data_IF_048448857045
#
_entry.id   IF_048448857045
#
_cell.length_a   1.000
_cell.length_b   1.000
_cell.length_c   1.000
_cell.angle_alpha   90.00
_cell.angle_beta   90.00
_cell.angle_gamma   90.00
#
_symmetry.space_group_name_H-M   'P 1'
#
loop_
_entity.id
_entity.type
_entity.pdbx_description
1 polymer ?
#
# COMPACT_ATOMS: atom_id res chain seq x y z
N UNK A 1 9.97 -10.83 -14.41
CA UNK A 1 10.61 -9.55 -14.07
C UNK A 1 11.15 -9.23 -13.11
N UNK A 2 12.30 -8.56 -13.23
CA UNK A 2 13.40 -7.74 -12.25
C UNK A 2 13.01 -6.67 -12.50
N UNK A 3 12.41 -6.26 -11.19
CA UNK A 3 11.85 -4.33 -10.94
C UNK A 3 13.34 -3.95 -10.37
N UNK A 4 13.74 -2.95 -11.51
CA UNK A 4 14.92 -1.70 -11.20
C UNK A 4 14.73 -1.03 -9.45
N UNK A 5 13.40 -0.72 -9.56
CA UNK A 5 13.26 0.29 -8.84
C UNK A 5 11.73 -0.81 -7.81
N UNK A 6 12.35 -0.82 -6.55
CA UNK A 6 10.81 -1.71 -5.94
C UNK A 6 9.46 -1.19 -5.11
N UNK A 7 9.95 0.45 -4.85
CA UNK A 7 8.99 1.60 -4.39
C UNK A 7 9.83 3.05 -4.99
N UNK A 8 8.80 4.07 -5.09
CA UNK A 8 9.21 5.28 -5.79
C UNK A 8 8.65 6.33 -4.16
N UNK A 9 9.48 7.28 -3.62
CA UNK A 9 9.15 8.25 -2.64
C UNK A 9 9.20 9.47 -3.14
N UNK A 10 8.43 10.37 -2.77
CA UNK A 10 7.80 11.85 -2.61
C UNK A 10 8.15 12.15 -0.96
N UNK A 11 9.18 12.40 -0.73
CA UNK A 11 8.86 13.44 1.19
C UNK A 11 8.20 14.40 1.40
N UNK A 12 7.67 14.58 1.88
CA UNK A 12 6.54 15.89 2.19
C UNK A 12 5.93 16.85 1.01
N UNK A 13 5.47 15.93 0.07
CA UNK A 13 5.04 15.91 -1.20
C UNK A 13 3.51 16.82 -1.15
N UNK A 14 2.57 16.30 0.02
CA UNK A 14 1.10 16.98 0.09
C UNK A 14 1.74 18.02 1.26
N UNK A 15 0.71 18.88 1.27
CA UNK A 15 1.23 19.99 2.26
C UNK A 15 0.08 19.66 3.54
N UNK A 16 0.80 20.53 4.65
CA UNK A 16 -0.10 20.37 5.91
C UNK A 16 -1.55 20.75 5.68
N UNK A 17 -1.99 21.27 5.03
CA UNK A 17 -3.22 21.99 4.96
C UNK A 17 -3.83 20.97 4.50
N UNK A 18 -3.44 20.21 3.09
CA UNK A 18 -3.77 19.10 2.23
C UNK A 18 -4.19 18.01 3.10
N UNK A 19 -3.03 17.33 3.93
CA UNK A 19 -3.41 16.19 4.80
C UNK A 19 -4.34 16.65 5.74
N UNK A 20 -4.50 17.66 6.67
CA UNK A 20 -5.64 18.02 6.97
C UNK A 20 -7.04 18.03 6.65
N UNK A 21 -7.03 18.69 5.13
CA UNK A 21 -8.31 18.49 4.54
C UNK A 21 -8.81 17.49 3.64
N UNK A 22 -7.70 16.13 3.58
CA UNK A 22 -8.21 14.66 3.34
C UNK A 22 -8.57 13.92 4.91
N UNK A 23 -8.16 14.23 5.98
CA UNK A 23 -8.37 13.25 7.05
C UNK A 23 -10.00 14.10 7.43
N UNK A 24 -9.75 15.52 7.42
CA UNK A 24 -11.80 16.02 7.83
C UNK A 24 -12.88 15.41 7.10
N UNK A 25 -12.21 14.93 5.59
CA UNK A 25 -13.00 14.53 4.49
C UNK A 25 -13.13 12.77 4.90
N UNK A 26 -12.49 12.51 5.17
CA UNK A 26 -12.56 10.93 5.65
C UNK A 26 -12.96 10.28 6.94
N UNK A 27 -12.93 11.87 7.87
CA UNK A 27 -13.65 11.50 9.22
C UNK A 27 -15.33 11.89 8.95
N UNK A 28 -15.61 11.84 8.18
CA UNK A 28 -16.99 12.45 7.58
C UNK A 28 -17.38 10.67 7.55
N UNK A 29 -16.63 9.61 6.59
CA UNK A 29 -16.98 8.41 6.36
C UNK A 29 -17.54 7.34 7.37
N UNK A 30 -18.38 6.25 7.22
CA UNK A 30 -18.63 5.35 8.36
C UNK A 30 -16.95 4.60 8.31
N UNK A 31 -17.49 4.61 9.42
CA UNK A 31 -15.78 3.96 10.36
C UNK A 31 -16.06 2.17 10.43
N UNK A 32 -15.20 1.34 10.09
CA UNK A 32 -15.15 0.30 10.02
C UNK A 32 -14.31 -0.57 10.96
N UNK A 33 -14.41 -1.97 11.13
CA UNK A 33 -12.82 -2.54 11.51
C UNK A 33 -12.58 -3.25 10.26
N UNK A 34 -11.06 -2.76 10.24
CA UNK A 34 -10.02 -3.06 8.87
C UNK A 34 -10.57 -5.01 8.95
N UNK A 35 -10.54 -5.31 7.58
CA UNK A 35 -10.60 -6.98 7.32
C UNK A 35 -9.55 -7.03 6.47
N UNK A 36 -8.80 -8.35 6.07
CA UNK A 36 -8.01 -9.16 5.11
C UNK A 36 -9.25 -10.28 4.46
N UNK A 37 -9.21 -9.97 3.17
CA UNK A 37 -10.21 -11.06 2.29
C UNK A 37 -9.65 -12.37 2.76
N UNK A 38 -11.02 -13.36 2.85
CA UNK A 38 -10.66 -14.74 3.11
C UNK A 38 -9.60 -15.64 4.02
N UNK A 39 -9.46 -14.76 4.97
CA UNK A 39 -8.49 -15.35 6.16
C UNK A 39 -9.33 -15.50 7.33
N UNK A 40 -9.20 -16.93 7.55
CA UNK A 40 -9.96 -17.32 9.22
C UNK A 40 -8.88 -16.71 10.27
N UNK A 41 -8.11 -16.37 9.57
CA UNK A 41 -7.08 -15.31 11.21
C UNK A 41 -6.94 -13.93 10.52
N UNK A 42 -8.10 -13.84 10.57
CA UNK A 42 -8.26 -11.89 10.22
C UNK A 42 -7.82 -11.34 11.07
N UNK A 43 -7.72 -11.57 12.66
CA UNK A 43 -7.31 -10.66 13.69
C UNK A 43 -5.97 -10.59 13.92
N UNK A 44 -4.95 -11.70 13.64
CA UNK A 44 -3.32 -11.38 13.56
C UNK A 44 -2.88 -11.12 12.49
N UNK A 45 -4.01 -10.89 11.19
CA UNK A 45 -2.73 -10.25 9.93
C UNK A 45 -2.97 -9.04 9.87
N UNK A 46 -4.17 -8.72 10.43
CA UNK A 46 -4.57 -6.80 10.60
C UNK A 46 -5.43 -6.55 11.52
N UNK A 47 -5.04 -5.34 12.25
CA UNK A 47 -5.94 -5.07 13.35
C UNK A 47 -5.94 -3.17 12.94
N UNK A 48 -6.56 -2.80 12.99
CA UNK A 48 -7.05 -1.02 12.44
C UNK A 48 -8.23 -0.91 12.03
N UNK A 49 -8.64 0.42 12.24
CA UNK A 49 -10.24 0.87 11.58
C UNK A 49 -9.62 1.60 9.75
N UNK A 50 -10.98 1.21 9.71
CA UNK A 50 -10.77 1.96 8.08
C UNK A 50 -12.21 3.00 7.98
N UNK A 51 -11.66 3.32 6.84
CA UNK A 51 -13.21 4.34 6.05
C UNK A 51 -12.79 4.53 4.66
N UNK A 52 -13.39 4.43 4.00
CA UNK A 52 -13.40 4.49 2.38
C UNK A 52 -14.18 6.04 1.64
N UNK A 53 -13.48 6.97 1.05
CA UNK A 53 -13.53 8.16 0.60
C UNK A 53 -13.35 7.56 -1.07
N UNK A 54 -14.05 8.55 -2.12
CA UNK A 54 -14.25 8.95 -2.97
C UNK A 54 -14.49 10.69 -3.46
N UNK A 55 -13.70 10.73 -4.29
CA UNK A 55 -13.61 12.52 -4.09
C UNK A 55 -12.37 12.75 -5.43
N UNK A 56 -13.06 13.23 -5.94
CA UNK A 56 -12.25 13.41 -7.17
C UNK A 56 -10.95 14.61 -6.89
N UNK A 57 -11.36 15.50 -6.21
CA UNK A 57 -9.92 16.52 -5.77
C UNK A 57 -8.82 15.38 -5.09
N UNK A 58 -9.51 14.30 -4.47
CA UNK A 58 -8.10 13.74 -3.80
C UNK A 58 -7.54 12.48 -4.99
N UNK A 59 -7.92 12.20 -5.79
CA UNK A 59 -7.50 11.60 -7.14
C UNK A 59 -7.12 12.65 -8.12
N UNK A 60 -6.97 13.68 -7.71
CA UNK A 60 -6.96 14.97 -8.83
C UNK A 60 -5.41 15.43 -8.07
N UNK A 61 -5.40 15.20 -6.90
CA UNK A 61 -3.84 15.62 -6.23
C UNK A 61 -2.93 14.47 -6.44
N UNK A 62 -3.69 13.04 -6.20
CA UNK A 62 -2.45 12.03 -6.50
C UNK A 62 -1.87 11.61 -7.74
N UNK A 63 -3.02 11.31 -8.95
CA UNK A 63 -2.59 10.92 -10.35
C UNK A 63 -1.12 11.02 -10.51
N UNK A 64 -0.67 12.53 -10.17
CA UNK A 64 0.03 13.41 -10.55
C UNK A 64 1.56 12.53 -10.52
N UNK A 65 1.66 11.91 -8.64
CA UNK A 65 2.28 11.45 -8.31
C UNK A 65 2.56 9.71 -8.90
N UNK A 66 1.19 9.41 -9.00
CA UNK A 66 1.55 7.79 -9.24
C UNK A 66 2.27 7.94 -10.92
N UNK A 67 1.66 8.70 -12.09
CA UNK A 67 1.77 9.04 -13.32
C UNK A 67 3.90 8.71 -13.21
N UNK A 68 4.24 9.91 -12.14
CA UNK A 68 5.38 9.98 -12.46
C UNK A 68 6.41 9.09 -11.43
N UNK A 69 6.15 8.56 -10.74
CA UNK A 69 6.65 7.02 -10.16
C UNK A 69 6.69 6.29 -11.04
N UNK A 70 5.13 5.92 -11.61
CA UNK A 70 5.55 5.04 -12.59
C UNK A 70 6.48 4.70 -13.43
N UNK A 71 6.30 6.08 -14.19
CA UNK A 71 7.51 6.44 -15.33
C UNK A 71 8.82 6.05 -15.14
N UNK A 72 9.26 6.93 -13.56
CA UNK A 72 10.73 7.47 -13.29
C UNK A 72 10.97 6.06 -12.62
N UNK A 73 10.20 4.85 -11.96
CA UNK A 73 10.74 3.91 -11.12
C UNK A 73 10.88 2.87 -12.55
N UNK A 74 10.45 3.63 -13.95
CA UNK A 74 10.55 2.53 -14.99
C UNK A 74 9.66 1.42 -14.49
N UNK A 75 8.45 1.16 -14.31
CA UNK A 75 7.46 -0.15 -14.10
C UNK A 75 6.98 0.10 -15.53
N UNK A 76 6.16 1.11 -15.78
CA UNK A 76 5.39 1.63 -17.23
C UNK A 76 4.23 1.06 -17.06
N UNK A 77 3.78 0.22 -15.94
CA UNK A 77 2.53 -0.16 -15.50
C UNK A 77 1.62 0.35 -16.64
N UNK A 78 0.82 0.04 -17.40
CA UNK A 78 -1.04 0.57 -17.92
C UNK A 78 -1.92 0.04 -16.80
N UNK A 79 -2.36 1.32 -16.61
CA UNK A 79 -3.61 0.88 -15.72
C UNK A 79 -4.40 2.35 -15.88
N UNK A 80 -6.04 2.57 -15.64
CA UNK A 80 -6.93 3.21 -16.46
C UNK A 80 -7.91 3.34 -15.58
N UNK A 81 -8.01 2.65 -13.99
CA UNK A 81 -8.86 3.46 -12.85
C UNK A 81 -8.16 3.35 -11.74
N UNK A 82 -8.38 4.02 -10.60
CA UNK A 82 -8.42 3.83 -9.46
C UNK A 82 -9.81 3.44 -8.32
N UNK A 83 -8.89 3.02 -7.69
CA UNK A 83 -10.60 2.16 -6.76
C UNK A 83 -10.71 3.42 -5.32
N UNK A 84 -11.45 3.21 -4.85
CA UNK A 84 -12.28 3.46 -3.95
C UNK A 84 -11.10 4.21 -2.89
N UNK A 85 -10.58 5.08 -2.43
CA UNK A 85 -9.48 5.26 -1.66
C UNK A 85 -9.49 5.19 0.15
N UNK A 86 -8.50 4.10 0.34
CA UNK A 86 -9.22 3.57 2.04
C UNK A 86 -8.42 4.82 2.76
N UNK A 87 -8.85 5.12 3.92
CA UNK A 87 -8.53 5.94 5.15
C UNK A 87 -7.85 4.95 5.98
N UNK A 88 -7.05 4.67 6.53
CA UNK A 88 -6.40 4.05 7.77
C UNK A 88 -6.02 4.50 9.06
N UNK A 89 -7.01 4.18 9.89
CA UNK A 89 -6.32 4.63 11.52
C UNK A 89 -5.51 3.55 12.12
N UNK A 90 -4.54 3.72 12.97
CA UNK A 90 -3.75 2.88 13.65
C UNK A 90 -3.94 3.33 15.15
N UNK A 91 -4.30 2.89 15.91
CA UNK A 91 -3.78 3.21 17.53
C UNK A 91 -2.89 2.36 18.82
N UNK A 92 -2.96 2.28 19.54
CA UNK A 92 -2.28 1.54 19.73
C UNK A 92 -2.25 -0.02 20.19
N UNK A 93 -1.13 -0.77 19.96
CA UNK A 93 -1.52 -2.39 19.63
C UNK A 93 -2.05 -3.07 18.11
N UNK A 94 -1.84 -1.45 17.65
CA UNK A 94 -2.40 -1.84 15.89
C UNK A 94 -1.41 -2.11 15.16
N UNK A 95 -1.66 -2.87 13.81
CA UNK A 95 -0.66 -3.14 12.83
C UNK A 95 -1.39 -3.54 11.53
N UNK A 96 -0.26 -3.77 10.96
CA UNK A 96 -0.65 -4.98 9.73
C UNK A 96 0.04 -5.69 9.10
N UNK A 97 -0.11 -6.97 9.03
CA UNK A 97 1.41 -7.47 8.98
C UNK A 97 1.67 -7.68 7.39
N UNK A 98 2.67 -8.83 7.17
CA UNK A 98 3.05 -8.98 5.74
C UNK A 98 2.21 -9.28 4.90
N UNK A 99 1.38 -8.64 4.22
CA UNK A 99 0.97 -8.94 2.87
C UNK A 99 1.00 -8.52 1.38
N UNK A 100 0.37 -8.53 0.30
CA UNK A 100 0.43 -7.47 -1.15
C UNK A 100 -0.96 -7.35 -0.89
N UNK A 101 -1.12 -6.14 -1.63
CA UNK A 101 -2.28 -5.77 -2.23
C UNK A 101 -2.94 -6.24 -2.99
N UNK A 102 -1.69 -6.61 -4.12
CA UNK A 102 -2.59 -7.51 -4.97
C UNK A 102 -3.20 -8.75 -4.58
N UNK A 103 -4.34 -9.13 -5.05
CA UNK A 103 -4.87 -10.58 -5.25
C UNK A 103 -4.07 -11.59 -6.22
N UNK A 104 -4.29 -12.92 -6.14
CA UNK A 104 -3.23 -13.55 -7.23
C UNK A 104 -4.58 -14.20 -8.38
N UNK A 105 -5.82 -13.26 -8.29
CA UNK A 105 -6.89 -13.36 -9.39
C UNK A 105 -6.95 -11.64 -9.58
N UNK A 106 -7.12 -11.67 -10.86
CA UNK A 106 -8.33 -10.60 -11.30
C UNK A 106 -9.82 -10.37 -10.37
N UNK A 107 -10.19 -9.15 -10.20
CA UNK A 107 -11.83 -9.16 -10.25
C UNK A 107 -12.21 -9.64 -10.66
N UNK A 108 -13.61 -10.47 -9.80
CA UNK A 108 -14.38 -11.20 -10.99
C UNK A 108 -15.27 -10.52 -11.90
N UNK A 109 -15.58 -11.42 -13.62
CA UNK A 109 -15.80 -10.76 -14.64
C UNK A 109 -17.24 -10.00 -14.99
N UNK A 110 -18.06 -10.21 -13.40
CA UNK A 110 -19.48 -10.08 -12.94
C UNK A 110 -19.75 -8.90 -11.81
N UNK A 111 -18.24 -8.44 -11.50
CA UNK A 111 -17.90 -7.69 -9.88
C UNK A 111 -18.82 -6.68 -10.54
N UNK A 112 -20.26 -6.27 -9.27
CA UNK A 112 -20.48 -4.99 -9.95
C UNK A 112 -20.28 -4.29 -9.63
N UNK A 113 -19.30 -3.44 -9.42
CA UNK A 113 -18.05 -2.53 -10.06
C UNK A 113 -17.92 -2.56 -11.12
N UNK A 114 -18.32 -1.77 -12.49
CA UNK A 114 -17.75 -2.60 -13.42
C UNK A 114 -16.37 -2.19 -13.73
N UNK A 115 -16.00 -1.14 -13.39
CA UNK A 115 -14.67 -0.56 -13.34
C UNK A 115 -13.64 -1.44 -13.12
N UNK A 116 -14.29 -2.79 -12.08
CA UNK A 116 -13.23 -3.41 -11.29
C UNK A 116 -12.95 -4.76 -12.57
N UNK A 117 -13.91 -4.85 -13.51
CA UNK A 117 -14.06 -6.51 -13.72
C UNK A 117 -12.81 -7.00 -14.45
N UNK A 118 -12.28 -8.59 -14.21
CA UNK A 118 -11.29 -8.46 -14.89
C UNK A 118 -10.06 -7.72 -14.87
N UNK A 119 -9.78 -6.76 -14.16
CA UNK A 119 -8.66 -6.00 -13.54
C UNK A 119 -7.69 -6.35 -12.50
N UNK A 120 -6.49 -6.13 -12.46
CA UNK A 120 -6.16 -6.52 -10.82
C UNK A 120 -5.47 -5.10 -10.12
N UNK A 121 -4.77 -4.73 -9.36
CA UNK A 121 -4.48 -3.63 -8.48
C UNK A 121 -2.74 -3.79 -9.14
N UNK A 122 -2.43 -2.55 -9.70
CA UNK A 122 -1.18 -2.81 -10.87
C UNK A 122 -0.01 -1.69 -9.72
N UNK A 123 -0.61 -0.54 -9.09
CA UNK A 123 0.09 0.31 -8.34
C UNK A 123 -0.58 0.61 -6.87
N UNK A 124 0.17 0.65 -6.16
CA UNK A 124 -0.20 1.00 -4.27
C UNK A 124 0.26 2.21 -4.35
N UNK A 125 -0.41 3.03 -3.49
CA UNK A 125 -0.11 4.15 -2.81
C UNK A 125 -0.53 4.13 -1.57
N UNK A 126 0.62 4.95 -0.26
CA UNK A 126 0.07 5.02 0.59
C UNK A 126 0.90 6.51 0.96
N UNK A 127 -0.02 7.42 1.49
CA UNK A 127 -0.02 8.76 2.10
C UNK A 127 0.10 9.01 3.42
N UNK A 128 1.00 9.42 4.01
CA UNK A 128 1.15 9.46 5.67
C UNK A 128 0.33 11.11 5.97
N UNK A 129 -0.38 10.89 6.65
CA UNK A 129 -1.27 11.70 7.21
C UNK A 129 -1.12 12.50 8.61
N UNK A 130 -0.27 11.41 9.40
CA UNK A 130 0.18 12.39 10.98
C UNK A 130 1.64 12.97 11.23
N UNK A 131 1.51 13.76 11.92
CA UNK A 131 2.75 14.09 12.32
C UNK A 131 3.41 13.00 13.01
N UNK A 132 4.82 12.78 12.37
CA UNK A 132 5.79 11.80 13.09
C UNK A 132 5.67 11.64 14.42
N UNK A 133 5.74 13.15 15.20
CA UNK A 133 5.54 13.50 16.47
C UNK A 133 4.76 13.01 17.71
N UNK A 134 3.19 12.83 16.77
CA UNK A 134 2.04 12.51 17.68
C UNK A 134 1.96 10.90 17.59
N UNK A 135 2.96 9.91 16.96
CA UNK A 135 2.95 8.35 17.36
C UNK A 135 4.31 7.79 17.37
N UNK A 136 4.62 6.90 18.19
CA UNK A 136 5.37 5.50 17.66
C UNK A 136 5.16 4.53 17.20
N UNK A 137 6.29 3.76 17.06
CA UNK A 137 5.88 2.68 16.15
C UNK A 137 5.40 2.73 14.79
N UNK A 138 4.64 1.86 14.67
CA UNK A 138 4.00 2.16 12.91
C UNK A 138 5.06 2.52 11.96
N UNK A 139 5.89 1.45 11.70
CA UNK A 139 7.35 1.58 10.58
C UNK A 139 6.47 0.84 9.71
N UNK A 140 6.70 1.50 8.02
CA UNK A 140 6.32 1.04 6.92
C UNK A 140 7.30 0.36 6.23
N UNK A 141 7.79 -0.71 6.14
CA UNK A 141 8.82 -2.25 6.09
C UNK A 141 8.22 -2.80 4.38
N UNK A 142 8.64 -3.22 3.66
CA UNK A 142 9.58 -3.84 2.49
C UNK A 142 9.92 -5.29 2.55
N UNK A 143 9.36 -6.15 2.34
CA UNK A 143 10.58 -7.49 2.13
C UNK A 143 11.37 -7.10 0.36
N UNK A 144 12.45 -7.59 0.86
CA UNK A 144 13.57 -7.41 -0.32
C UNK A 144 14.09 -8.80 -1.19
N UNK A 145 14.16 -9.34 -2.09
CA UNK A 145 14.56 -10.39 -2.44
C UNK A 145 15.70 -9.76 -2.70
N UNK A 146 16.60 -10.42 -2.59
CA UNK A 146 17.99 -10.44 -2.85
C UNK A 146 18.88 -10.71 -4.14
N UNK A 147 17.97 -11.28 -4.90
CA UNK A 147 18.57 -12.36 -5.55
C UNK A 147 17.62 -12.66 -7.12
N UNK A 148 18.45 -12.74 -8.52
CA UNK A 148 18.17 -13.47 -9.68
C UNK A 148 17.47 -14.47 -9.31
N UNK A 149 15.96 -14.80 -8.89
CA UNK A 149 15.34 -16.41 -9.11
C UNK A 149 15.83 -16.79 -10.05
N UNK A 150 16.86 -17.91 -10.58
CA UNK A 150 16.60 -18.12 -12.13
C UNK A 150 15.67 -19.37 -11.26
N UNK A 151 14.21 -19.18 -11.91
CA UNK A 151 13.12 -20.01 -12.19
C UNK A 151 13.48 -21.50 -12.13
N UNK A 152 14.86 -21.73 -13.32
CA UNK A 152 15.12 -23.31 -13.23
C UNK A 152 15.32 -23.81 -11.81
N UNK A 153 16.34 -23.11 -10.79
CA UNK A 153 16.45 -23.54 -9.65
C UNK A 153 15.61 -23.75 -8.40
N UNK A 154 14.63 -23.17 -8.63
CA UNK A 154 13.14 -23.44 -7.30
C UNK A 154 13.29 -24.32 -6.59
N UNK A 155 13.71 -25.64 -7.37
CA UNK A 155 13.71 -27.18 -6.45
C UNK A 155 14.07 -27.39 -5.87
N UNK A 156 15.50 -26.64 -5.88
CA UNK A 156 16.97 -27.40 -5.03
C UNK A 156 16.68 -26.64 -3.75
N UNK A 157 16.61 -25.11 -3.49
CA UNK A 157 16.83 -24.19 -2.12
C UNK A 157 16.06 -24.69 -0.48
N UNK A 158 16.34 -25.54 -0.06
CA UNK A 158 16.49 -25.30 1.57
C UNK A 158 15.70 -24.34 1.78
N UNK A 159 14.42 -24.02 2.77
CA UNK A 159 13.68 -22.86 3.31
C UNK A 159 14.79 -21.86 4.16
N UNK A 160 15.33 -22.79 4.46
CA UNK A 160 16.73 -21.71 5.42
C UNK A 160 17.33 -21.06 4.47
N UNK A 161 17.65 -21.36 3.25
CA UNK A 161 18.36 -20.16 2.10
C UNK A 161 17.60 -19.44 1.89
N UNK A 162 16.77 -20.15 1.84
CA UNK A 162 15.65 -18.84 0.98
C UNK A 162 15.01 -17.88 2.12
N UNK A 163 14.75 -18.00 3.01
CA UNK A 163 15.20 -16.85 4.17
C UNK A 163 15.97 -15.80 4.51
N UNK A 164 17.14 -16.67 4.58
CA UNK A 164 18.36 -15.91 4.56
C UNK A 164 18.82 -14.56 3.17
N UNK A 165 17.93 -14.68 2.28
CA UNK A 165 17.70 -13.97 1.25
C UNK A 165 17.13 -12.73 1.18
N UNK A 166 15.84 -12.94 2.19
CA UNK A 166 14.66 -12.11 2.05
C UNK A 166 15.26 -10.73 2.80
N UNK A 167 15.53 -9.96 2.37
CA UNK A 167 15.68 -8.06 3.29
C UNK A 167 14.39 -7.61 3.83
N UNK A 168 14.36 -7.11 5.23
CA UNK A 168 13.39 -6.07 5.48
C UNK A 168 14.16 -4.84 5.00
N UNK A 169 13.08 -3.92 4.41
CA UNK A 169 13.95 -2.40 4.40
C UNK A 169 13.16 -1.87 5.13
N UNK A 170 13.37 -0.27 5.92
CA UNK A 170 12.32 0.42 6.95
C UNK A 170 12.53 1.48 5.69
N UNK A 171 11.38 1.83 5.67
CA UNK A 171 11.80 3.39 5.05
C UNK A 171 11.13 4.39 6.25
N UNK A 172 12.41 4.88 6.33
CA UNK A 172 12.65 5.98 7.30
C UNK A 172 11.95 7.14 7.05
N UNK A 173 11.53 7.44 5.92
CA UNK A 173 10.56 8.90 5.55
C UNK A 173 9.66 8.73 5.53
N UNK A 174 8.63 7.35 5.73
CA UNK A 174 7.66 7.22 5.77
C UNK A 174 6.30 7.97 6.77
N UNK A 175 7.16 7.51 7.73
CA UNK A 175 6.72 8.81 8.97
C UNK A 175 6.56 10.22 8.66
N UNK A 176 6.99 10.76 7.72
CA UNK A 176 7.09 12.11 7.56
C UNK A 176 5.72 12.50 6.79
N UNK A 177 4.94 13.82 8.00
CA UNK A 177 4.08 14.12 7.15
C UNK A 177 3.71 14.70 5.68
N UNK A 178 2.76 14.27 5.24
CA UNK A 178 2.48 14.32 3.92
C UNK A 178 3.22 13.62 2.32
N UNK A 179 4.41 12.82 2.79
CA UNK A 179 5.15 11.52 1.99
C UNK A 179 4.10 10.45 1.69
N UNK A 180 4.17 10.76 0.70
CA UNK A 180 3.80 9.46 -0.12
C UNK A 180 4.77 8.89 -1.15
N UNK A 181 4.74 7.41 -0.49
CA UNK A 181 5.31 6.26 -1.54
C UNK A 181 4.18 5.42 -2.45
N UNK A 182 4.95 5.28 -3.15
CA UNK A 182 4.42 4.36 -4.40
C UNK A 182 4.77 2.64 -4.90
N UNK A 183 4.29 1.79 -4.92
CA UNK A 183 4.91 0.42 -5.41
C UNK A 183 4.46 -0.08 -5.88
N UNK A 184 4.62 -1.45 -6.98
CA UNK A 184 4.05 -2.29 -7.42
C UNK A 184 3.08 -3.14 -6.28
N UNK A 185 1.68 -3.08 -6.55
CA UNK A 185 0.80 -4.01 -5.62
C UNK A 185 1.02 -5.25 -5.47
N UNK A 186 2.07 -6.15 -6.28
CA UNK A 186 2.46 -7.03 -5.66
C UNK A 186 3.60 -7.30 -4.26
N UNK A 187 4.37 -6.69 -4.25
CA UNK A 187 5.69 -6.23 -3.20
C UNK A 187 5.12 -6.45 -1.83
N UNK A 188 5.75 -7.49 -0.99
CA UNK A 188 5.29 -7.62 -0.10
C UNK A 188 6.13 -6.20 1.20
N UNK A 189 4.66 -5.83 2.05
CA UNK A 189 4.81 -4.96 3.04
C UNK A 189 4.12 -4.96 4.08
N UNK A 190 4.60 -4.22 5.27
CA UNK A 190 3.95 -4.31 6.40
C UNK A 190 3.77 -2.56 6.94
N UNK A 191 2.96 -2.48 7.65
CA UNK A 191 2.83 -1.72 9.17
C UNK A 191 2.91 -2.54 10.45
N UNK A 192 4.10 -1.90 10.61
CA UNK A 192 4.67 -2.76 12.44
C UNK A 192 3.78 -2.11 13.45
N UNK A 193 3.41 -2.48 14.77
CA UNK A 193 2.38 -2.02 15.95
C UNK A 193 3.07 -0.67 16.37
N UNK A 194 1.78 -0.15 16.31
CA UNK A 194 1.84 1.12 17.22
C UNK A 194 2.31 0.94 18.50
N UNK A 195 2.96 1.36 19.12
CA UNK A 195 3.38 1.28 20.45
C UNK A 195 2.74 3.19 21.51
N UNK A 196 2.72 3.66 20.52
CA UNK A 196 1.99 5.49 21.53
C UNK A 196 1.15 5.90 20.27
N UNK A 197 0.30 6.42 20.46
CA UNK A 197 -0.33 8.08 20.25
C UNK A 197 -1.11 6.68 18.51
N UNK A 198 -1.31 7.79 17.50
CA UNK A 198 -2.67 7.31 16.66
C UNK A 198 -2.57 7.48 15.12
N UNK A 199 -1.61 7.02 14.35
CA UNK A 199 -1.14 6.74 12.65
C UNK A 199 -2.34 6.85 12.08
N UNK A 200 -2.59 7.91 10.83
CA UNK A 200 -3.24 7.97 9.80
C UNK A 200 -2.97 7.95 8.40
N UNK A 201 -3.34 7.42 7.79
CA UNK A 201 -2.96 7.37 6.06
C UNK A 201 -3.83 7.09 5.61
N UNK A 202 -3.91 7.50 4.11
CA UNK A 202 -5.00 7.69 3.11
C UNK A 202 -4.15 6.46 2.07
N UNK A 203 -4.64 5.34 1.64
CA UNK A 203 -4.01 4.42 0.49
C UNK A 203 -4.97 4.21 -0.51
N UNK A 204 -4.36 4.34 -1.73
CA UNK A 204 -4.94 3.80 -2.60
C UNK A 204 -4.73 3.13 -3.69
N UNK A 205 -5.18 2.65 -5.22
CA UNK A 205 -4.84 1.55 -5.77
C UNK A 205 -5.50 1.91 -6.77
N UNK A 206 -4.40 1.90 -8.26
CA UNK A 206 -4.26 1.94 -9.20
C UNK A 206 -4.31 0.32 -10.18
N UNK A 207 -5.85 0.33 -10.67
CA UNK A 207 -6.14 -1.05 -11.42
C UNK A 207 -5.93 -0.85 -12.58
N UNK A 208 -5.81 -1.65 -13.63
CA UNK A 208 -5.57 -2.07 -14.97
C UNK A 208 -5.81 -3.78 -15.45
N UNK A 209 -5.77 -3.96 -16.41
CA UNK A 209 -5.46 -5.31 -17.28
C UNK A 209 -4.41 -6.23 -16.61
N UNK A 210 -5.08 -7.60 -16.25
CA UNK A 210 -4.26 -8.11 -15.67
C UNK A 210 -2.19 -8.18 -16.40
N UNK A 211 -1.00 -8.72 -16.23
CA UNK A 211 0.04 -8.50 -16.94
C UNK A 211 0.18 -9.46 -18.19
N UNK A 212 0.53 -9.43 -18.77
CA UNK A 212 0.75 -10.37 -19.97
C UNK A 212 2.37 -10.78 -20.39
#
# INVERSE_FOLDING_TARGET
MQLKNNYWIFTKAISKTNCYKIIKACLKQSKIKGTVANSKLKLRARNCYVSWISEDWIYNLLNPFIHTANRNANWNFQWDWNELSQFTEYTKNQFYEWHTDQDNKPYAADNKMINLRNKIRKLSLTLQLTDPAEYDGGDFEFKWFDVEIDLASEFQYSKQKFDDKIKTVLVKEAKELGTIIIFPSFVWHRITPITKGKRQSLVNWSIGKPFI
#
